data_IF_252159031121
#
_entry.id   IF_252159031121
#
_cell.length_a   1.000
_cell.length_b   1.000
_cell.length_c   1.000
_cell.angle_alpha   90.00
_cell.angle_beta   90.00
_cell.angle_gamma   90.00
#
_symmetry.space_group_name_H-M   'P 1'
#
loop_
_entity.id
_entity.type
_entity.pdbx_description
1 polymer ?
#
# COMPACT_ATOMS: atom_id res chain seq x y z
N UNK A 1 30.92 -46.06 -29.72
CA UNK A 1 29.50 -46.51 -29.76
C UNK A 1 28.98 -45.34 -28.28
N UNK A 2 29.89 -44.83 -27.51
CA UNK A 2 29.33 -43.70 -26.64
C UNK A 2 28.79 -42.65 -27.53
N UNK A 3 29.49 -41.48 -28.18
CA UNK A 3 28.91 -40.15 -28.93
C UNK A 3 27.73 -40.54 -29.36
N UNK A 4 26.83 -41.77 -29.57
CA UNK A 4 26.06 -41.36 -30.15
C UNK A 4 24.27 -41.81 -29.05
N UNK A 5 24.66 -42.07 -28.18
CA UNK A 5 23.58 -41.99 -27.06
C UNK A 5 23.78 -40.01 -26.52
N UNK A 6 24.80 -39.97 -26.16
CA UNK A 6 24.92 -38.10 -25.78
C UNK A 6 23.99 -37.55 -26.87
N UNK A 7 23.91 -37.84 -28.01
CA UNK A 7 23.31 -36.79 -29.13
C UNK A 7 21.62 -37.25 -29.13
N UNK A 8 21.18 -38.03 -28.56
CA UNK A 8 19.75 -38.21 -28.42
C UNK A 8 19.19 -37.76 -27.22
N UNK A 9 20.32 -37.46 -26.10
CA UNK A 9 19.96 -37.30 -24.62
C UNK A 9 19.52 -35.83 -24.74
N UNK A 10 20.05 -35.20 -25.06
CA UNK A 10 20.17 -33.53 -25.33
C UNK A 10 19.19 -32.48 -26.17
N UNK A 11 18.25 -33.34 -27.29
CA UNK A 11 17.08 -32.67 -27.12
C UNK A 11 15.93 -32.77 -26.41
N UNK A 12 15.71 -33.96 -26.07
CA UNK A 12 15.23 -34.58 -24.84
C UNK A 12 15.45 -33.64 -23.06
N UNK A 13 16.66 -33.62 -22.87
CA UNK A 13 16.96 -32.65 -21.46
C UNK A 13 16.44 -31.07 -21.94
N UNK A 14 16.82 -30.18 -22.87
CA UNK A 14 16.15 -29.17 -23.44
C UNK A 14 14.74 -29.21 -23.59
N UNK A 15 13.63 -29.79 -24.41
CA UNK A 15 12.51 -30.11 -24.17
C UNK A 15 11.80 -30.37 -23.16
N UNK A 16 12.08 -31.22 -21.57
CA UNK A 16 11.75 -31.44 -20.34
C UNK A 16 11.67 -30.01 -19.64
N UNK A 17 13.35 -29.05 -19.87
CA UNK A 17 13.64 -27.66 -19.19
C UNK A 17 12.52 -26.91 -19.98
N UNK A 18 12.38 -26.90 -20.80
CA UNK A 18 11.22 -25.91 -21.80
C UNK A 18 9.37 -26.31 -21.44
N UNK A 19 9.15 -27.26 -20.91
CA UNK A 19 7.98 -27.38 -20.47
C UNK A 19 8.08 -27.46 -19.23
N UNK A 20 8.97 -27.24 -18.18
CA UNK A 20 8.85 -27.07 -16.98
C UNK A 20 8.76 -25.41 -16.45
N UNK A 21 9.43 -24.86 -17.43
CA UNK A 21 9.10 -23.21 -17.51
C UNK A 21 8.08 -22.61 -17.78
N UNK A 22 7.37 -23.65 -18.74
CA UNK A 22 5.71 -23.32 -18.75
C UNK A 22 4.86 -23.59 -18.40
N UNK A 23 5.14 -25.05 -16.93
CA UNK A 23 4.06 -25.24 -16.38
C UNK A 23 4.58 -24.49 -14.56
N UNK A 24 5.69 -23.72 -14.97
CA UNK A 24 6.15 -22.61 -13.70
C UNK A 24 5.62 -21.29 -14.15
N UNK A 25 5.44 -21.25 -15.38
CA UNK A 25 4.72 -19.88 -15.99
C UNK A 25 3.42 -19.70 -15.42
N UNK A 26 2.26 -21.44 -15.98
CA UNK A 26 1.01 -20.94 -15.60
C UNK A 26 1.02 -21.30 -14.21
N UNK A 27 1.42 -21.71 -13.15
CA UNK A 27 0.94 -21.58 -11.60
C UNK A 27 1.29 -19.72 -11.09
N UNK A 28 1.93 -19.03 -12.22
CA UNK A 28 1.75 -17.46 -11.42
C UNK A 28 0.39 -16.77 -11.61
N UNK A 29 -0.55 -17.56 -12.65
CA UNK A 29 -1.75 -16.67 -12.76
C UNK A 29 -3.11 -17.22 -11.90
N UNK A 30 -3.17 -17.40 -10.90
CA UNK A 30 -3.76 -18.19 -10.21
C UNK A 30 -3.60 -17.58 -8.47
N UNK A 31 -2.79 -16.10 -8.44
CA UNK A 31 -3.28 -15.29 -7.70
C UNK A 31 -4.53 -15.34 -7.57
N UNK A 32 -5.34 -15.38 -6.15
CA UNK A 32 -6.09 -14.85 -5.60
C UNK A 32 -6.37 -13.13 -6.38
N UNK A 33 -7.51 -12.22 -6.59
CA UNK A 33 -7.26 -10.77 -6.87
C UNK A 33 -7.23 -10.22 -5.43
N UNK A 34 -6.11 -9.85 -5.27
CA UNK A 34 -5.19 -9.84 -3.48
C UNK A 34 -6.10 -8.51 -3.42
N UNK A 35 -6.92 -8.97 -2.95
CA UNK A 35 -7.93 -7.55 -2.11
C UNK A 35 -6.56 -6.86 -2.02
N UNK A 36 -7.32 -5.66 -2.35
CA UNK A 36 -5.84 -4.31 -1.94
C UNK A 36 -6.52 -3.56 -0.87
N UNK A 37 -5.67 -2.77 -0.04
CA UNK A 37 -6.45 -1.62 1.05
C UNK A 37 -6.33 -0.35 -0.12
N UNK A 38 -7.20 0.25 -0.13
CA UNK A 38 -7.23 1.53 -0.37
C UNK A 38 -7.56 2.54 0.37
N UNK A 39 -6.82 3.49 0.54
CA UNK A 39 -7.39 5.04 1.10
C UNK A 39 -8.44 5.88 0.68
N UNK A 40 -9.32 6.47 0.74
CA UNK A 40 -9.59 7.70 0.86
C UNK A 40 -8.98 8.82 0.61
N UNK A 41 -8.96 9.81 -0.76
CA UNK A 41 -8.20 10.87 -0.81
C UNK A 41 -9.13 11.88 -0.18
N UNK A 42 -10.10 11.82 0.19
CA UNK A 42 -11.32 12.53 0.58
C UNK A 42 -10.71 13.04 2.09
N UNK A 43 -10.32 12.60 2.92
CA UNK A 43 -10.21 12.67 4.70
C UNK A 43 -10.14 14.50 4.58
N UNK A 44 -10.91 14.31 5.57
CA UNK A 44 -11.34 15.73 6.32
C UNK A 44 -9.90 16.05 7.37
N UNK A 45 -9.55 16.93 7.23
CA UNK A 45 -8.38 17.50 8.04
C UNK A 45 -8.41 18.52 8.75
N UNK A 46 -8.18 18.66 9.92
CA UNK A 46 -8.83 19.81 10.94
C UNK A 46 -6.75 20.05 11.21
N UNK A 47 -6.51 21.89 11.01
CA UNK A 47 -5.71 22.31 11.38
C UNK A 47 -5.95 23.34 12.30
N UNK A 48 -5.61 23.33 13.54
CA UNK A 48 -5.60 24.58 14.70
C UNK A 48 -3.61 24.89 14.07
N UNK A 49 -3.56 26.28 13.58
CA UNK A 49 -2.63 27.10 13.56
C UNK A 49 -2.00 28.00 15.00
N UNK A 50 -2.69 28.19 15.35
CA UNK A 50 -2.65 28.69 16.45
C UNK A 50 -1.82 27.79 17.83
N UNK A 51 -2.24 26.68 17.49
CA UNK A 51 -1.44 25.15 18.64
C UNK A 51 0.17 24.77 17.99
N UNK A 52 -0.05 24.80 16.11
CA UNK A 52 0.73 23.85 15.21
C UNK A 52 0.05 22.09 15.59
N UNK A 53 -1.33 22.11 16.23
CA UNK A 53 -1.87 20.41 15.85
C UNK A 53 -2.80 20.78 14.84
N UNK A 54 -2.69 19.06 14.28
CA UNK A 54 -3.61 18.71 13.09
C UNK A 54 -4.03 17.18 13.17
N UNK A 55 -5.22 17.08 12.38
CA UNK A 55 -5.75 15.77 13.10
C UNK A 55 -6.22 15.80 11.18
N UNK A 56 -5.73 14.50 10.55
CA UNK A 56 -6.55 13.50 9.80
C UNK A 56 -7.22 12.62 10.07
N UNK A 57 -8.46 12.34 8.84
CA UNK A 57 -9.29 11.54 9.44
C UNK A 57 -8.87 10.90 8.17
N UNK A 58 -8.66 9.39 8.10
CA UNK A 58 -8.64 8.32 6.89
C UNK A 58 -9.55 7.42 7.02
N UNK A 59 -9.95 7.31 5.64
CA UNK A 59 -11.27 6.23 5.39
C UNK A 59 -10.41 5.26 4.50
N UNK A 60 -10.14 3.73 5.24
CA UNK A 60 -9.59 2.73 4.41
C UNK A 60 -10.76 1.76 4.30
N UNK A 61 -11.20 1.81 2.93
CA UNK A 61 -11.29 0.29 2.27
C UNK A 61 -10.86 -0.77 1.76
N UNK A 62 -11.11 -1.89 2.28
CA UNK A 62 -10.92 -3.10 2.00
C UNK A 62 -11.60 -3.79 0.81
N UNK A 63 -11.26 -4.09 -0.31
CA UNK A 63 -11.97 -5.22 -1.40
C UNK A 63 -11.70 -6.55 -1.85
N UNK A 64 -11.00 -6.75 -0.63
CA UNK A 64 -11.11 -8.14 -0.09
C UNK A 64 -12.35 -8.54 0.45
N UNK A 65 -12.95 -10.16 0.05
CA UNK A 65 -13.75 -10.89 0.69
C UNK A 65 -13.17 -11.15 2.36
N UNK A 66 -12.31 -11.09 2.91
CA UNK A 66 -11.42 -11.15 4.18
C UNK A 66 -10.90 -10.31 4.96
N UNK A 67 -10.82 -9.91 6.28
CA UNK A 67 -10.19 -8.86 7.04
C UNK A 67 -8.86 -9.00 6.40
N UNK A 68 -8.14 -7.16 6.10
CA UNK A 68 -6.92 -7.33 5.40
C UNK A 68 -6.36 -6.48 6.42
N UNK A 69 -5.14 -6.90 7.15
CA UNK A 69 -4.24 -6.39 7.87
C UNK A 69 -3.37 -5.23 6.87
N UNK A 70 -2.66 -4.05 7.24
CA UNK A 70 -2.12 -3.05 6.86
C UNK A 70 -1.39 -2.75 7.95
N UNK A 71 -0.62 -1.24 7.49
CA UNK A 71 0.12 -0.32 8.55
C UNK A 71 -0.14 0.84 8.09
N UNK A 72 -0.58 1.59 8.75
CA UNK A 72 -0.67 3.57 8.08
C UNK A 72 0.97 4.31 9.04
N UNK A 73 1.40 4.88 8.55
CA UNK A 73 2.39 5.73 7.87
C UNK A 73 2.31 7.07 8.08
N UNK A 74 2.69 7.97 9.06
CA UNK A 74 2.11 9.47 9.15
C UNK A 74 3.92 10.08 9.23
N UNK A 75 3.93 10.98 7.91
CA UNK A 75 5.27 11.56 7.81
C UNK A 75 4.99 13.18 8.05
N UNK A 76 5.93 14.16 8.34
CA UNK A 76 6.30 15.36 8.73
C UNK A 76 6.82 15.38 8.35
N UNK A 77 7.35 16.46 6.74
CA UNK A 77 8.69 16.76 6.50
C UNK A 77 9.13 15.41 5.75
N UNK A 78 8.90 14.55 5.68
CA UNK A 78 9.90 12.83 5.43
C UNK A 78 9.87 12.35 6.78
N UNK A 79 9.83 12.89 8.10
CA UNK A 79 10.15 12.38 9.48
C UNK A 79 8.58 11.70 9.57
N UNK A 80 8.66 10.42 10.07
CA UNK A 80 7.45 9.58 10.64
C UNK A 80 7.58 9.87 12.21
N UNK A 81 6.45 10.44 12.51
CA UNK A 81 5.40 11.00 13.51
C UNK A 81 4.31 9.85 14.06
N UNK A 82 3.90 8.99 13.46
CA UNK A 82 3.11 7.92 13.78
C UNK A 82 2.76 7.01 13.27
N UNK A 83 2.84 5.63 13.55
CA UNK A 83 2.44 4.58 12.94
C UNK A 83 1.37 3.07 13.67
N UNK A 84 0.54 3.34 12.46
CA UNK A 84 -0.97 2.52 13.28
C UNK A 84 -0.67 1.34 12.23
N UNK A 85 -1.07 0.20 13.40
CA UNK A 85 -1.50 -1.19 12.50
C UNK A 85 -3.41 -1.05 12.62
N UNK A 86 -3.45 -1.59 10.99
CA UNK A 86 -5.35 -1.56 10.73
C UNK A 86 -5.15 -3.20 10.48
N UNK A 87 -6.41 -3.59 10.94
CA UNK A 87 -7.19 -4.72 9.98
C UNK A 87 -8.43 -4.54 9.78
N UNK A 88 -8.88 -4.01 8.41
CA UNK A 88 -9.81 -3.30 7.92
C UNK A 88 -10.84 -4.73 7.52
N UNK A 89 -12.15 -4.69 7.88
CA UNK A 89 -13.04 -5.37 7.51
C UNK A 89 -14.06 -4.56 6.44
N UNK A 90 -14.20 -4.88 5.09
CA UNK A 90 -14.73 -3.60 4.60
C UNK A 90 -14.49 -2.20 4.47
N UNK A 91 -15.12 -1.45 5.52
CA UNK A 91 -14.27 -0.37 5.79
C UNK A 91 -14.05 0.20 7.43
N UNK A 92 -13.50 1.02 7.35
CA UNK A 92 -12.23 1.43 8.87
C UNK A 92 -12.28 2.52 8.58
N UNK A 93 -12.87 3.22 9.36
CA UNK A 93 -12.59 5.08 9.86
C UNK A 93 -10.82 4.90 11.06
N UNK A 94 -10.07 5.95 10.65
CA UNK A 94 -8.91 6.55 11.65
C UNK A 94 -8.66 8.04 12.02
N UNK A 95 -8.34 8.21 12.90
CA UNK A 95 -7.86 9.80 13.05
C UNK A 95 -6.41 9.38 13.69
N UNK A 96 -5.79 10.46 12.68
CA UNK A 96 -3.99 10.38 13.08
C UNK A 96 -3.81 12.04 13.56
N UNK A 97 -3.43 12.07 14.59
CA UNK A 97 -3.02 13.55 15.30
C UNK A 97 -1.60 14.08 14.76
N UNK A 98 -0.94 14.71 14.23
CA UNK A 98 0.28 15.52 13.88
C UNK A 98 0.58 16.98 14.84
N UNK A 99 1.73 17.09 14.91
CA UNK A 99 2.26 18.33 15.31
C UNK A 99 3.11 18.93 13.61
N UNK A 100 2.79 19.65 13.23
CA UNK A 100 3.33 21.03 12.59
C UNK A 100 4.07 22.29 13.11
N UNK A 101 5.02 22.58 12.76
CA UNK A 101 5.95 23.83 12.72
C UNK A 101 5.70 25.08 11.42
N UNK A 102 5.29 24.80 10.50
CA UNK A 102 5.10 25.67 9.33
C UNK A 102 3.59 25.56 8.55
N UNK A 103 2.88 26.07 8.31
CA UNK A 103 1.78 25.83 7.41
C UNK A 103 2.72 25.54 6.10
N UNK A 104 3.75 25.29 5.80
CA UNK A 104 4.52 24.90 4.31
C UNK A 104 5.06 23.09 4.35
N UNK A 105 4.60 23.45 5.73
CA UNK A 105 5.56 21.63 6.31
C UNK A 105 4.70 20.57 5.60
N UNK A 106 5.06 19.99 4.91
CA UNK A 106 4.48 18.59 4.22
C UNK A 106 3.91 17.40 4.92
N UNK A 107 3.01 17.02 4.53
CA UNK A 107 2.42 15.53 5.33
C UNK A 107 2.17 14.61 4.84
N UNK A 108 2.67 13.44 4.96
CA UNK A 108 2.72 12.32 3.42
C UNK A 108 2.02 11.11 4.73
N UNK A 109 0.73 10.16 4.06
CA UNK A 109 0.40 9.40 4.51
C UNK A 109 0.43 8.52 3.35
N UNK A 110 1.15 7.15 4.71
CA UNK A 110 1.31 5.97 3.73
C UNK A 110 0.62 4.54 4.20
N UNK A 111 -0.05 4.10 3.51
CA UNK A 111 -0.41 2.64 3.44
C UNK A 111 0.14 1.65 3.37
N UNK A 112 0.70 0.57 3.92
CA UNK A 112 1.50 -0.48 3.31
C UNK A 112 0.73 -1.67 3.66
N UNK A 113 0.67 -3.05 2.52
CA UNK A 113 0.22 -3.74 3.12
C UNK A 113 1.59 -5.08 2.59
N UNK A 114 1.64 -6.16 3.53
CA UNK A 114 2.41 -7.10 3.24
C UNK A 114 3.92 -6.52 3.21
N UNK A 115 4.21 -5.24 3.81
CA UNK A 115 5.75 -4.68 3.77
C UNK A 115 5.80 -3.52 2.30
N UNK A 116 4.53 -3.86 1.45
CA UNK A 116 4.62 -2.77 0.45
C UNK A 116 3.74 -1.43 0.78
N UNK A 117 4.00 -0.70 0.04
CA UNK A 117 3.41 0.77 0.05
C UNK A 117 2.64 0.52 -1.52
N UNK A 118 0.95 0.33 -0.96
CA UNK A 118 -0.02 0.32 -1.83
C UNK A 118 -0.59 1.27 -2.34
N UNK A 119 -0.56 2.85 -1.06
CA UNK A 119 -0.47 4.21 -1.67
C UNK A 119 -0.24 4.74 -0.45
N UNK A 120 0.19 6.05 -1.01
CA UNK A 120 0.75 7.24 -0.88
C UNK A 120 0.27 8.43 -0.83
N UNK A 121 -0.68 9.13 -0.07
CA UNK A 121 -0.63 10.68 -0.32
C UNK A 121 -0.21 11.36 0.21
N UNK A 122 0.07 12.87 0.11
CA UNK A 122 0.43 13.71 0.39
C UNK A 122 0.35 15.10 0.04
N UNK A 123 0.46 15.86 1.01
CA UNK A 123 0.12 17.56 1.07
C UNK A 123 0.46 18.48 1.90
N UNK A 124 0.24 19.52 1.51
CA UNK A 124 0.89 20.71 2.61
C UNK A 124 -0.14 21.53 3.48
N UNK A 125 0.39 21.95 4.77
CA UNK A 125 -0.42 22.19 5.37
C UNK A 125 -1.57 23.93 4.68
N UNK A 126 -1.09 24.23 4.09
CA UNK A 126 -1.11 25.79 4.05
C UNK A 126 -1.93 25.35 2.17
N UNK A 127 -2.18 23.76 2.09
CA UNK A 127 -2.80 23.90 0.31
C UNK A 127 -3.52 22.30 0.53
N UNK A 128 -3.91 21.91 1.71
CA UNK A 128 -5.03 20.95 1.84
C UNK A 128 -6.61 21.18 1.23
N UNK A 129 -7.18 20.20 0.59
CA UNK A 129 -8.36 20.04 -0.15
C UNK A 129 -9.29 20.49 1.54
N UNK A 130 -10.02 21.68 1.15
CA UNK A 130 -10.82 22.29 2.38
C UNK A 130 -12.31 21.59 1.72
N UNK A 131 -12.45 20.33 2.29
CA UNK A 131 -14.02 20.29 1.48
C UNK A 131 -14.99 19.35 3.03
N UNK A 132 -15.58 20.26 3.57
CA UNK A 132 -16.85 19.83 3.81
C UNK A 132 -17.32 19.83 5.15
N UNK A 133 -16.61 20.67 6.49
CA UNK A 133 -17.47 20.49 7.43
C UNK A 133 -18.68 20.14 7.11
N UNK A 134 -19.27 19.09 8.17
CA UNK A 134 -20.79 18.86 8.14
C UNK A 134 -21.24 19.31 9.05
N UNK A 135 -21.89 20.30 9.01
CA UNK A 135 -22.64 21.36 9.84
C UNK A 135 -24.06 20.69 10.15
#
# INVERSE_FOLDING_TARGET
MLKKIANNLVPITVLIILFLSIFGLVSVSSLPERGCLEIDDTGTIDIDFDSGEGTIFVNIYNRADEPVEGLLKLSVNGELVEETHVVVDGNKIIYLDFTFNSNKDKISLQLEQEGETVREIGFRVDRYPYQYSFN
#
